data_IF_647420483754
#
_entry.id   IF_647420483754
#
_cell.length_a   1.000
_cell.length_b   1.000
_cell.length_c   1.000
_cell.angle_alpha   90.00
_cell.angle_beta   90.00
_cell.angle_gamma   90.00
#
_symmetry.space_group_name_H-M   'P 1'
#
loop_
_entity.id
_entity.type
_entity.pdbx_description
1 polymer ?
#
# COMPACT_ATOMS: atom_id res chain seq x y z
N UNK A 1 3.64 12.07 11.69
CA UNK A 1 4.19 10.47 12.47
C UNK A 1 3.59 9.34 12.11
N UNK A 2 2.40 9.19 11.79
CA UNK A 2 1.91 7.90 10.97
C UNK A 2 1.51 7.94 9.15
N UNK A 3 1.27 9.38 8.77
CA UNK A 3 0.90 9.72 7.48
C UNK A 3 2.62 9.71 6.69
N UNK A 4 3.50 9.97 7.24
CA UNK A 4 4.97 9.70 6.91
C UNK A 4 5.71 8.11 7.00
N UNK A 5 4.69 7.37 7.26
CA UNK A 5 5.02 5.79 7.51
C UNK A 5 4.25 5.09 6.14
N UNK A 6 2.87 5.82 6.39
CA UNK A 6 1.88 5.47 5.04
C UNK A 6 2.55 6.05 3.50
N UNK A 7 3.19 7.28 3.61
CA UNK A 7 3.91 7.03 2.33
C UNK A 7 5.08 6.51 2.20
N UNK A 8 6.18 6.35 3.06
CA UNK A 8 7.33 5.22 2.94
C UNK A 8 6.20 3.95 2.27
N UNK A 9 5.56 3.22 3.04
CA UNK A 9 4.97 2.04 2.68
C UNK A 9 4.52 2.40 1.37
N UNK A 10 3.74 3.19 1.11
CA UNK A 10 2.97 3.39 -0.67
C UNK A 10 4.21 3.86 -1.76
N UNK A 11 5.54 4.08 -1.43
CA UNK A 11 6.63 3.87 -1.98
C UNK A 11 7.45 2.44 -2.57
N UNK A 12 7.39 2.01 -0.91
CA UNK A 12 8.15 0.29 -1.36
C UNK A 12 7.59 -0.41 -1.60
N UNK A 13 6.44 -0.47 -1.40
CA UNK A 13 5.18 -1.58 -1.10
C UNK A 13 5.46 -2.04 -2.91
N UNK A 14 5.17 -1.60 -4.15
CA UNK A 14 5.17 -1.51 -5.40
C UNK A 14 6.25 -2.51 -5.66
N UNK A 15 7.28 -1.46 -4.70
CA UNK A 15 8.75 -2.56 -5.25
C UNK A 15 9.55 -3.45 -4.96
N UNK A 16 8.29 -4.04 -3.79
CA UNK A 16 8.97 -5.48 -2.71
C UNK A 16 7.91 -6.37 -2.63
N UNK A 17 6.58 -5.55 -3.19
CA UNK A 17 5.24 -6.96 -3.28
C UNK A 17 5.44 -8.43 -3.60
N UNK A 18 6.61 -8.83 -4.63
CA UNK A 18 6.84 -9.47 -5.03
C UNK A 18 7.74 -10.61 -4.06
N UNK A 19 8.70 -9.87 -3.14
CA UNK A 19 9.77 -10.78 -2.60
C UNK A 19 9.15 -11.01 -0.80
N UNK A 20 8.33 -9.65 -0.08
CA UNK A 20 7.94 -9.49 0.60
C UNK A 20 6.33 -9.15 1.13
N UNK A 21 5.51 -9.23 1.94
CA UNK A 21 4.24 -9.36 2.44
C UNK A 21 4.02 -7.89 3.10
N UNK A 22 2.72 -7.52 2.73
CA UNK A 22 1.69 -6.13 3.23
C UNK A 22 2.81 -5.80 4.80
N UNK A 23 2.42 -7.01 5.74
CA UNK A 23 3.47 -6.79 7.03
C UNK A 23 4.60 -6.66 7.34
N UNK A 24 4.99 -7.17 6.20
CA UNK A 24 6.79 -7.10 6.74
C UNK A 24 7.55 -5.36 5.69
N UNK A 25 6.92 -5.14 5.22
CA UNK A 25 6.87 -3.71 4.51
C UNK A 25 6.41 -2.61 5.35
N UNK A 26 5.52 -3.12 6.25
CA UNK A 26 4.56 -1.82 7.26
C UNK A 26 6.05 -1.82 8.39
N UNK A 27 6.17 -2.95 8.82
CA UNK A 27 7.45 -3.05 9.66
C UNK A 27 8.81 -2.49 9.52
N UNK A 28 8.95 -2.50 8.14
CA UNK A 28 10.37 -1.57 7.69
C UNK A 28 9.87 -0.09 7.89
N UNK A 29 8.71 0.34 7.00
CA UNK A 29 7.73 1.49 7.35
C UNK A 29 8.03 2.18 9.16
N UNK A 30 7.80 1.35 9.96
CA UNK A 30 7.85 1.62 11.18
C UNK A 30 6.88 1.26 11.94
N UNK A 31 5.82 0.91 11.83
CA UNK A 31 4.85 0.26 12.18
C UNK A 31 4.88 -1.04 13.56
N UNK A 32 4.59 -0.93 14.71
CA UNK A 32 4.54 -2.06 15.72
C UNK A 32 3.74 -3.28 15.32
N UNK A 33 3.07 -2.63 14.67
CA UNK A 33 1.79 -4.33 14.63
C UNK A 33 1.11 -3.65 13.91
N UNK A 34 0.59 -4.44 13.16
CA UNK A 34 -0.89 -4.89 11.99
C UNK A 34 -1.83 -3.78 12.20
N UNK A 35 -2.70 -3.76 13.64
CA UNK A 35 -3.87 -2.98 13.87
C UNK A 35 -3.27 -1.69 14.01
N UNK A 36 -2.36 -1.09 13.84
CA UNK A 36 -1.81 0.37 14.30
C UNK A 36 -1.56 0.96 12.44
N UNK A 37 -1.09 -0.01 12.03
CA UNK A 37 -0.99 0.37 10.10
C UNK A 37 -2.13 0.28 9.36
N UNK A 38 -3.21 -0.78 9.68
CA UNK A 38 -4.37 -1.04 9.00
C UNK A 38 -4.98 0.35 9.71
N UNK A 39 -5.16 0.52 10.84
CA UNK A 39 -6.09 1.61 10.86
C UNK A 39 -5.63 3.11 10.63
N UNK A 40 -4.39 3.34 10.11
CA UNK A 40 -3.11 4.52 10.31
C UNK A 40 -3.62 4.47 8.32
N UNK A 41 -3.46 3.50 7.68
CA UNK A 41 -3.54 3.47 5.98
C UNK A 41 -4.60 3.72 5.20
N UNK A 42 -6.00 2.39 6.70
CA UNK A 42 -7.14 3.54 6.00
C UNK A 42 -7.95 4.68 6.33
N UNK A 43 -7.36 5.13 7.07
CA UNK A 43 -7.48 6.49 7.77
C UNK A 43 -6.86 7.39 6.68
N UNK A 44 -5.70 7.46 6.26
CA UNK A 44 -4.87 8.39 5.20
C UNK A 44 -5.73 7.91 3.46
N UNK A 45 -5.97 6.93 3.06
CA UNK A 45 -6.26 6.33 1.65
C UNK A 45 -8.28 5.77 1.71
N UNK A 46 -8.83 5.65 3.00
CA UNK A 46 -9.89 5.21 2.68
C UNK A 46 -10.53 4.01 2.47
N UNK A 47 -9.39 3.11 2.22
CA UNK A 47 -9.46 1.63 2.18
C UNK A 47 -7.99 0.60 2.91
N UNK A 48 -8.33 -0.68 2.46
CA UNK A 48 -7.45 -1.41 3.39
C UNK A 48 -6.44 -1.42 2.41
N UNK A 49 -4.79 -2.23 2.87
CA UNK A 49 -3.81 -1.97 1.89
C UNK A 49 -4.07 -2.68 0.79
N UNK A 50 -4.38 -4.21 1.08
CA UNK A 50 -4.63 -5.16 -0.43
C UNK A 50 -5.96 -4.43 -0.92
N UNK A 51 -7.35 -3.89 -0.68
CA UNK A 51 -7.92 -3.28 -1.22
C UNK A 51 -7.41 -2.05 -2.69
N UNK A 52 -6.03 -1.57 -2.02
CA UNK A 52 -5.99 -0.32 -2.19
C UNK A 52 -5.02 -0.94 -3.78
N UNK A 53 -4.02 -1.40 -3.43
CA UNK A 53 -3.21 -1.74 -4.79
C UNK A 53 -4.22 -2.74 -5.73
N UNK A 54 -5.24 -3.42 -5.14
CA UNK A 54 -6.01 -4.51 -6.02
C UNK A 54 -6.51 -2.81 -7.07
N UNK A 55 -7.44 -2.25 -6.73
CA UNK A 55 -8.30 -1.13 -7.03
C UNK A 55 -6.96 -0.30 -8.13
N UNK A 56 -5.68 -0.21 -7.60
CA UNK A 56 -4.45 0.70 -8.58
C UNK A 56 -3.97 -0.25 -9.50
N UNK A 57 -4.04 -1.73 -9.17
CA UNK A 57 -3.68 -2.54 -10.71
C UNK A 57 -4.70 -2.74 -11.61
N UNK A 58 -6.01 -2.83 -11.65
CA UNK A 58 -7.37 -2.46 -12.37
C UNK A 58 -7.13 -1.17 -13.33
N UNK A 59 -6.65 0.13 -12.40
CA UNK A 59 -6.92 1.32 -12.62
C UNK A 59 -5.53 0.83 -13.50
N UNK A 60 -4.63 0.53 -13.63
CA UNK A 60 -3.72 0.81 -14.68
C UNK A 60 -3.92 -0.23 -16.27
N UNK A 61 -4.65 -1.64 -16.49
CA UNK A 61 -5.01 -2.51 -17.23
C UNK A 61 -5.71 -1.62 -18.23
N UNK A 62 -6.78 -0.32 -17.62
CA UNK A 62 -7.80 0.47 -18.04
C UNK A 62 -7.13 1.10 -18.78
N UNK A 63 -6.06 1.94 -18.04
CA UNK A 63 -5.46 3.04 -18.71
C UNK A 63 -4.34 2.50 -20.26
N UNK A 64 -3.85 1.58 -20.12
CA UNK A 64 -3.31 0.54 -21.04
C UNK A 64 -3.77 -0.01 -21.56
N UNK A 65 -5.33 -0.42 -21.94
CA UNK A 65 -5.85 -0.69 -23.15
C UNK A 65 -6.10 0.78 -23.88
N UNK A 66 -6.47 1.63 -22.79
CA UNK A 66 -6.73 3.22 -23.85
C UNK A 66 -5.56 3.32 -24.50
N UNK A 67 -5.04 2.70 -24.00
CA UNK A 67 -3.61 3.75 -25.14
C UNK A 67 -2.98 2.76 -25.89
N UNK A 68 -3.30 1.23 -26.14
CA UNK A 68 -3.23 0.41 -26.86
C UNK A 68 -3.76 0.44 -28.40
#
# INVERSE_FOLDING_TARGET
>A
MNGYRVSHFLLHYPLQSEKMTIEAIAQESGFKNQATFYNAFKKEKGLMPKAYFQKKALEKDMEGDLLA
#
